data_IF_114151876749
#
_entry.id   IF_114151876749
#
_cell.length_a   1.000
_cell.length_b   1.000
_cell.length_c   1.000
_cell.angle_alpha   90.00
_cell.angle_beta   90.00
_cell.angle_gamma   90.00
#
_symmetry.space_group_name_H-M   'P 1'
#
loop_
_entity.id
_entity.type
_entity.pdbx_description
1 polymer ?
#
# COMPACT_ATOMS: atom_id res chain seq x y z
N UNK A 1 -14.98 -2.58 17.54
CA UNK A 1 -15.03 -2.66 15.70
C UNK A 1 -14.61 -1.19 15.00
N UNK A 2 -13.94 -2.09 14.22
CA UNK A 2 -13.36 -0.40 13.28
C UNK A 2 -14.81 0.17 13.15
N UNK A 3 -14.72 1.54 12.57
CA UNK A 3 -15.74 2.48 12.44
C UNK A 3 -16.98 2.72 13.74
N UNK A 4 -16.19 2.31 14.43
CA UNK A 4 -17.45 2.60 15.61
C UNK A 4 -16.98 3.44 17.16
N UNK A 5 -17.79 4.00 16.93
CA UNK A 5 -17.66 5.43 18.24
C UNK A 5 -17.92 4.74 19.92
N UNK A 6 -17.19 4.83 20.22
CA UNK A 6 -17.76 3.83 22.13
C UNK A 6 -17.88 5.26 23.07
N UNK A 7 -19.33 5.55 23.60
CA UNK A 7 -19.27 6.55 24.64
C UNK A 7 -19.02 5.65 25.57
N UNK A 8 -18.68 6.46 26.36
CA UNK A 8 -18.71 6.01 27.78
C UNK A 8 -18.69 6.79 29.21
N UNK A 9 -19.15 6.55 29.91
CA UNK A 9 -19.23 7.40 31.26
C UNK A 9 -19.78 6.99 32.17
N UNK A 10 -18.39 7.62 33.24
CA UNK A 10 -18.52 6.68 34.61
C UNK A 10 -17.69 5.45 34.37
N UNK A 11 -16.93 4.86 33.60
CA UNK A 11 -16.32 3.39 33.04
C UNK A 11 -17.54 2.39 32.95
N UNK A 12 -18.41 2.83 32.61
CA UNK A 12 -19.84 2.15 31.91
C UNK A 12 -19.79 2.65 30.87
N UNK A 13 -20.48 1.80 29.30
CA UNK A 13 -20.54 1.91 28.01
C UNK A 13 -21.95 2.17 28.16
N UNK A 14 -22.07 3.10 27.29
CA UNK A 14 -24.03 3.97 27.68
C UNK A 14 -24.21 3.33 25.79
N UNK A 15 -23.45 3.77 24.86
CA UNK A 15 -24.11 3.10 23.72
C UNK A 15 -22.73 3.34 22.64
N UNK A 16 -23.22 2.40 21.30
CA UNK A 16 -21.90 2.35 19.90
C UNK A 16 -22.32 3.02 18.93
N UNK A 17 -22.07 3.34 18.09
CA UNK A 17 -22.48 4.59 17.18
C UNK A 17 -21.57 3.97 15.71
N UNK A 18 -22.14 3.13 14.63
CA UNK A 18 -21.03 3.63 13.63
C UNK A 18 -21.04 4.87 12.76
N UNK A 19 -19.87 5.21 13.05
CA UNK A 19 -19.62 6.89 11.89
C UNK A 19 -19.60 6.04 10.38
N UNK A 20 -19.20 5.11 9.95
CA UNK A 20 -19.02 5.02 8.60
C UNK A 20 -19.17 3.10 8.75
N UNK A 21 -19.93 2.85 7.35
CA UNK A 21 -20.07 1.58 6.99
C UNK A 21 -19.58 1.29 5.45
N UNK A 22 -18.93 -0.07 5.64
CA UNK A 22 -18.20 -0.19 4.20
C UNK A 22 -19.37 -0.42 3.29
N UNK A 23 -19.32 0.77 1.54
CA UNK A 23 -20.29 0.37 1.04
C UNK A 23 -20.69 -0.69 0.44
N UNK A 24 -21.65 -1.48 0.61
CA UNK A 24 -22.37 -2.23 -0.42
C UNK A 24 -22.29 -2.25 -1.81
N UNK A 25 -20.90 -2.97 -1.74
CA UNK A 25 -20.79 -2.75 -3.46
C UNK A 25 -21.25 -4.00 -4.12
N UNK A 26 -22.27 -3.92 -4.91
CA UNK A 26 -23.16 -4.57 -5.69
C UNK A 26 -22.02 -5.24 -6.88
N UNK A 27 -21.87 -7.00 -6.38
CA UNK A 27 -21.36 -7.32 -7.26
C UNK A 27 -21.05 -7.23 -8.71
N UNK A 28 -19.93 -6.33 -9.38
CA UNK A 28 -20.02 -6.51 -11.00
C UNK A 28 -20.09 -7.65 -11.77
N UNK A 29 -20.75 -7.99 -11.56
CA UNK A 29 -21.02 -9.08 -12.59
C UNK A 29 -20.76 -9.08 -14.37
N UNK A 30 -20.05 -9.22 -14.44
CA UNK A 30 -19.61 -8.88 -16.03
C UNK A 30 -18.23 -8.82 -16.15
N UNK A 31 -17.67 -8.85 -17.63
CA UNK A 31 -16.39 -8.61 -18.04
C UNK A 31 -15.95 -7.41 -17.21
N UNK A 32 -14.85 -7.53 -16.59
CA UNK A 32 -14.26 -6.16 -16.56
C UNK A 32 -13.55 -5.56 -17.83
N UNK A 33 -14.34 -4.58 -18.18
CA UNK A 33 -13.81 -3.62 -19.16
C UNK A 33 -12.89 -2.69 -19.24
N UNK A 34 -11.26 -2.50 -20.31
CA UNK A 34 -10.39 -1.44 -19.77
C UNK A 34 -11.41 0.30 -19.66
N UNK A 35 -11.17 0.83 -18.45
CA UNK A 35 -11.53 2.32 -18.38
C UNK A 35 -11.19 3.19 -19.32
N UNK A 36 -12.15 4.04 -19.29
CA UNK A 36 -12.65 4.96 -20.84
C UNK A 36 -11.80 6.12 -20.29
N UNK A 37 -10.92 7.11 -21.13
CA UNK A 37 -10.64 8.17 -20.82
C UNK A 37 -11.21 8.73 -19.89
N UNK A 38 -12.36 9.44 -20.17
CA UNK A 38 -13.23 9.96 -19.27
C UNK A 38 -13.16 9.63 -17.63
N UNK A 39 -13.45 8.12 -17.10
CA UNK A 39 -13.20 7.86 -16.01
C UNK A 39 -12.19 7.79 -15.77
N UNK A 40 -10.96 7.71 -16.07
CA UNK A 40 -9.42 8.06 -15.79
C UNK A 40 -9.32 9.53 -15.47
N UNK A 41 -10.08 10.65 -16.75
CA UNK A 41 -10.04 12.08 -16.00
C UNK A 41 -10.81 12.13 -14.33
N UNK A 42 -11.62 11.82 -14.28
CA UNK A 42 -12.31 11.40 -13.11
C UNK A 42 -11.68 10.99 -12.02
N UNK A 43 -11.13 9.71 -11.74
CA UNK A 43 -10.18 9.27 -11.12
C UNK A 43 -8.84 10.53 -10.49
N UNK A 44 -8.31 11.06 -11.95
CA UNK A 44 -7.08 11.92 -11.98
C UNK A 44 -7.79 13.11 -11.29
N UNK A 45 -9.15 13.79 -11.63
CA UNK A 45 -9.79 14.87 -10.83
C UNK A 45 -10.22 14.75 -9.37
N UNK A 46 -10.26 13.40 -8.96
CA UNK A 46 -10.11 13.47 -7.58
C UNK A 46 -8.98 12.99 -6.56
N UNK A 47 -7.74 12.20 -7.49
CA UNK A 47 -6.78 12.40 -6.57
C UNK A 47 -5.82 13.68 -6.24
N UNK A 48 -6.27 14.91 -7.63
CA UNK A 48 -5.24 15.97 -7.74
C UNK A 48 -6.21 16.49 -6.15
N UNK A 49 -7.52 16.56 -6.15
CA UNK A 49 -8.73 16.90 -4.85
C UNK A 49 -8.29 16.48 -3.15
N UNK A 50 -8.01 15.58 -3.71
CA UNK A 50 -7.27 14.84 -2.55
C UNK A 50 -6.04 15.16 -1.99
N UNK A 51 -4.93 15.05 -3.19
CA UNK A 51 -3.94 16.35 -3.14
C UNK A 51 -4.00 17.48 -2.39
N UNK A 52 -4.68 18.14 -2.97
CA UNK A 52 -4.91 19.43 -2.28
C UNK A 52 -5.36 19.91 -1.03
N UNK A 53 -5.69 18.58 -0.39
CA UNK A 53 -6.35 19.00 0.66
C UNK A 53 -5.43 18.29 1.59
N UNK A 54 -4.33 17.58 1.36
CA UNK A 54 -3.18 16.96 2.19
C UNK A 54 -1.75 18.09 1.87
N UNK A 55 -1.75 18.55 1.22
CA UNK A 55 -0.62 19.91 1.03
C UNK A 55 -0.55 20.81 2.12
N UNK A 56 -1.63 20.96 2.39
CA UNK A 56 -1.78 22.08 3.14
C UNK A 56 -1.49 22.03 4.98
N UNK A 57 -0.38 22.54 5.04
CA UNK A 57 0.71 22.18 6.18
C UNK A 57 1.41 23.58 6.81
N UNK A 58 1.23 24.05 7.58
CA UNK A 58 2.26 24.72 8.45
C UNK A 58 3.31 24.68 8.65
N UNK A 59 3.89 23.39 8.43
CA UNK A 59 5.56 22.74 8.92
C UNK A 59 6.20 22.20 7.42
N UNK A 60 7.29 22.03 7.20
CA UNK A 60 7.82 21.32 6.15
C UNK A 60 7.30 20.10 5.97
N UNK A 61 7.28 20.02 4.59
CA UNK A 61 6.64 18.19 4.20
C UNK A 61 7.50 17.76 3.34
N UNK A 62 7.70 16.12 3.14
CA UNK A 62 8.37 15.75 2.53
C UNK A 62 7.29 14.46 1.70
N UNK A 63 7.71 13.97 0.50
CA UNK A 63 7.03 13.16 0.06
C UNK A 63 8.26 11.68 0.31
N UNK A 64 7.59 10.50 0.57
CA UNK A 64 8.05 9.21 0.57
C UNK A 64 7.78 8.55 -1.05
N UNK A 65 9.21 8.59 -1.54
CA UNK A 65 8.99 7.82 -2.79
C UNK A 65 9.95 6.88 -2.88
N UNK A 66 9.19 5.41 -3.60
CA UNK A 66 9.85 4.70 -3.75
C UNK A 66 9.30 4.24 -5.95
N UNK A 67 10.39 3.50 -5.87
CA UNK A 67 9.96 3.24 -7.81
C UNK A 67 8.66 2.36 -7.78
N UNK A 68 7.72 2.14 -6.86
CA UNK A 68 6.50 2.19 -7.17
C UNK A 68 5.07 2.42 -7.67
N UNK A 69 4.71 2.55 -8.26
CA UNK A 69 3.46 3.56 -8.88
C UNK A 69 2.86 4.22 -8.04
N UNK A 70 2.53 3.96 -7.25
CA UNK A 70 1.80 5.19 -6.35
C UNK A 70 2.29 6.16 -5.59
N UNK A 71 3.53 6.05 -5.48
CA UNK A 71 4.28 7.32 -4.80
C UNK A 71 4.91 8.14 -6.08
N UNK A 72 5.02 7.62 -7.47
CA UNK A 72 5.42 7.89 -8.08
C UNK A 72 3.91 8.69 -9.00
N UNK A 73 3.33 8.43 -8.84
CA UNK A 73 2.12 9.13 -9.48
C UNK A 73 1.70 10.18 -8.58
N UNK A 74 2.09 10.21 -7.08
CA UNK A 74 1.72 11.15 -6.27
C UNK A 74 2.74 12.28 -6.57
N UNK A 75 4.29 11.79 -6.78
CA UNK A 75 5.06 12.82 -7.36
C UNK A 75 4.95 13.77 -8.21
N UNK A 76 4.20 12.85 -9.85
CA UNK A 76 3.81 13.67 -10.67
C UNK A 76 2.61 14.42 -11.08
N UNK A 77 1.65 14.09 -10.19
CA UNK A 77 0.52 15.21 -10.10
C UNK A 77 1.04 15.91 -8.95
N UNK A 78 1.51 16.04 -8.09
CA UNK A 78 2.25 17.57 -7.14
C UNK A 78 3.10 18.01 -8.27
N UNK A 79 3.91 17.60 -8.96
CA UNK A 79 4.71 18.48 -9.26
C UNK A 79 4.16 19.00 -11.01
N UNK A 80 3.46 18.45 -11.80
CA UNK A 80 2.83 18.66 -13.24
C UNK A 80 1.60 19.06 -13.23
N UNK A 81 0.74 18.93 -11.86
CA UNK A 81 -0.60 19.36 -11.90
C UNK A 81 -0.87 20.29 -10.91
N UNK A 82 -0.39 20.00 -10.08
CA UNK A 82 -0.53 21.30 -8.75
C UNK A 82 0.59 22.20 -8.82
N UNK A 83 1.73 22.16 -9.24
CA UNK A 83 3.16 22.90 -9.90
C UNK A 83 3.57 23.31 -8.44
N UNK A 84 3.56 21.99 -7.60
CA UNK A 84 3.71 21.68 -5.94
C UNK A 84 5.10 21.46 -5.97
N UNK A 85 6.35 21.92 -5.77
CA UNK A 85 7.85 21.36 -5.46
C UNK A 85 7.79 21.01 -4.42
N UNK A 86 7.90 19.71 -4.00
CA UNK A 86 8.20 18.46 -2.99
C UNK A 86 9.27 17.75 -2.58
N UNK A 87 9.97 18.05 -1.55
CA UNK A 87 11.52 16.84 -1.75
C UNK A 87 10.88 15.42 -1.58
N UNK A 88 11.62 14.97 -2.14
CA UNK A 88 11.69 13.49 -2.03
C UNK A 88 12.64 12.94 -0.97
N UNK A 89 12.17 11.76 -0.41
CA UNK A 89 13.22 10.98 0.46
C UNK A 89 12.47 9.70 -0.11
N UNK A 90 13.96 9.37 0.09
CA UNK A 90 13.86 7.01 0.00
C UNK A 90 14.74 7.20 0.68
N UNK A 91 14.76 5.17 0.47
CA UNK A 91 15.95 4.19 1.35
C UNK A 91 16.69 3.32 0.35
N UNK A 92 18.19 3.07 0.99
CA UNK A 92 18.55 1.92 0.44
C UNK A 92 18.64 1.28 1.58
N UNK A 93 19.35 0.33 1.90
CA UNK A 93 19.27 -1.32 2.62
C UNK A 93 21.25 -0.93 1.78
N UNK A 94 22.53 -1.14 2.99
CA UNK A 94 23.34 -2.01 2.75
C UNK A 94 23.84 -2.95 2.47
N UNK A 95 23.04 -4.01 2.07
CA UNK A 95 22.85 -4.99 1.43
C UNK A 95 22.94 -4.93 -0.41
N UNK A 96 23.58 -5.54 -1.03
CA UNK A 96 24.34 -5.38 -2.17
C UNK A 96 22.91 -5.54 -3.23
N UNK A 97 21.84 -6.13 -2.50
CA UNK A 97 20.32 -6.97 -3.64
C UNK A 97 19.19 -5.38 -3.77
N UNK A 98 19.66 -4.41 -2.98
CA UNK A 98 18.37 -3.71 -2.90
C UNK A 98 18.39 -2.36 -3.34
N UNK A 99 20.02 -2.04 -4.64
CA UNK A 99 20.16 -0.67 -5.51
C UNK A 99 18.86 -0.68 -6.10
N UNK A 100 18.32 -1.29 -6.84
CA UNK A 100 17.29 -1.11 -8.07
C UNK A 100 16.41 -0.11 -7.73
N UNK A 101 15.88 -0.56 -6.34
CA UNK A 101 14.28 0.54 -6.38
C UNK A 101 14.71 2.00 -5.62
N UNK A 102 15.95 2.33 -5.00
CA UNK A 102 16.27 4.29 -4.91
C UNK A 102 17.51 4.79 -6.37
N UNK A 103 17.59 3.74 -7.27
CA UNK A 103 18.43 3.68 -8.13
C UNK A 103 17.21 4.36 -9.04
N UNK A 104 15.96 3.66 -8.90
CA UNK A 104 15.09 4.30 -9.83
C UNK A 104 14.08 5.69 -9.07
N UNK A 105 13.67 5.35 -8.29
CA UNK A 105 13.08 6.62 -7.38
C UNK A 105 14.49 7.90 -7.51
N UNK A 106 15.46 7.60 -7.65
CA UNK A 106 16.14 8.99 -7.76
C UNK A 106 15.93 9.43 -9.45
N UNK A 107 15.79 8.50 -10.33
CA UNK A 107 15.43 8.24 -11.90
C UNK A 107 14.17 9.08 -12.03
N UNK A 108 13.03 8.74 -11.06
CA UNK A 108 11.60 8.99 -11.28
C UNK A 108 11.80 10.48 -10.64
N UNK A 109 12.16 11.04 -9.39
CA UNK A 109 12.96 12.31 -9.15
C UNK A 109 13.57 13.43 -9.66
N UNK A 110 14.65 12.80 -10.74
CA UNK A 110 15.44 13.63 -11.56
C UNK A 110 14.30 13.69 -12.99
N UNK A 111 13.78 12.84 -13.45
CA UNK A 111 12.39 13.20 -14.76
C UNK A 111 11.47 14.17 -13.81
N UNK A 112 11.03 14.63 -12.85
CA UNK A 112 10.17 15.55 -12.52
C UNK A 112 11.04 16.35 -11.79
N UNK A 113 12.17 17.00 -11.76
CA UNK A 113 12.66 18.14 -11.63
C UNK A 113 12.48 18.27 -10.05
N UNK A 114 12.73 17.09 -9.33
CA UNK A 114 12.85 17.13 -7.46
C UNK A 114 13.93 17.01 -6.92
N UNK A 115 13.78 17.21 -5.61
CA UNK A 115 14.95 16.89 -5.21
C UNK A 115 14.80 15.67 -4.54
N UNK A 116 15.72 15.01 -4.33
CA UNK A 116 15.98 13.51 -3.50
C UNK A 116 16.80 13.49 -2.53
N UNK A 117 16.67 13.03 -1.44
CA UNK A 117 17.37 12.74 -0.49
C UNK A 117 17.37 11.56 -0.04
N UNK A 118 18.87 10.65 0.14
CA UNK A 118 18.32 8.99 0.12
C UNK A 118 19.27 8.74 1.46
N UNK A 119 18.22 7.49 2.60
CA UNK A 119 18.50 7.28 3.71
C UNK A 119 19.03 6.12 3.56
N UNK A 120 20.32 5.89 3.70
CA UNK A 120 21.12 4.38 4.16
C UNK A 120 20.88 3.69 5.38
N UNK A 121 20.22 2.57 5.31
CA UNK A 121 19.74 1.93 6.30
C UNK A 121 20.50 1.05 6.23
N UNK A 122 21.45 0.17 7.53
CA UNK A 122 22.32 -1.07 7.59
C UNK A 122 21.40 -2.25 7.93
N UNK A 123 21.37 -3.59 7.26
CA UNK A 123 20.58 -4.81 7.36
C UNK A 123 21.26 -5.39 8.85
N UNK A 124 22.64 -4.89 9.33
CA UNK A 124 22.96 -6.07 10.30
C UNK A 124 21.98 -6.15 11.52
N UNK A 125 22.36 -7.45 12.08
CA UNK A 125 21.01 -8.31 12.75
C UNK A 125 20.81 -7.00 14.33
N UNK A 126 22.07 -6.30 14.36
CA UNK A 126 21.49 -5.29 15.59
C UNK A 126 20.67 -4.29 15.21
N UNK A 127 20.78 -3.57 14.08
CA UNK A 127 19.63 -2.73 13.35
C UNK A 127 18.38 -3.41 13.50
N UNK A 128 18.11 -4.55 13.10
CA UNK A 128 16.78 -5.02 12.64
C UNK A 128 15.49 -5.15 14.13
N UNK A 129 16.57 -5.69 14.91
CA UNK A 129 16.10 -5.36 16.60
C UNK A 129 16.23 -4.54 17.19
N UNK A 130 15.90 -3.37 16.93
CA UNK A 130 15.76 -1.99 17.19
C UNK A 130 14.45 -2.04 18.59
N UNK A 131 15.18 -1.62 19.85
CA UNK A 131 14.66 -1.71 20.60
C UNK A 131 13.43 -0.42 20.54
N UNK A 132 13.29 0.98 19.93
CA UNK A 132 13.15 1.89 19.91
C UNK A 132 11.47 1.53 18.93
N UNK A 133 11.90 0.36 17.91
CA UNK A 133 10.46 0.39 17.32
C UNK A 133 9.60 -0.97 18.04
N UNK A 134 10.29 -1.50 18.84
CA UNK A 134 9.37 -2.40 19.47
C UNK A 134 8.70 -1.55 20.73
N UNK A 135 9.04 -0.59 21.42
CA UNK A 135 8.92 0.31 22.46
C UNK A 135 8.00 1.12 21.44
N UNK A 136 8.20 1.84 20.07
CA UNK A 136 7.10 2.21 19.33
C UNK A 136 5.95 1.20 19.39
N UNK A 137 5.54 0.14 18.99
CA UNK A 137 4.22 -0.45 18.54
C UNK A 137 3.91 -1.10 19.46
N UNK A 138 4.68 -1.46 20.92
CA UNK A 138 4.30 -1.62 22.32
C UNK A 138 4.51 -3.58 22.12
N UNK A 139 4.73 -4.03 21.09
CA UNK A 139 4.69 -5.58 20.85
C UNK A 139 6.14 -5.62 19.81
N UNK A 140 6.51 -7.01 19.83
CA UNK A 140 7.35 -7.39 18.73
C UNK A 140 6.69 -7.55 17.15
N UNK A 141 7.19 -6.97 16.57
CA UNK A 141 6.97 -6.36 15.20
C UNK A 141 8.00 -6.97 14.09
N UNK A 142 7.82 -7.97 13.31
CA UNK A 142 8.60 -8.33 12.46
C UNK A 142 8.10 -7.76 10.99
N UNK A 143 8.97 -6.52 10.70
CA UNK A 143 7.89 -5.61 9.60
C UNK A 143 9.58 -4.83 9.18
N UNK A 144 10.26 -5.53 8.06
CA UNK A 144 11.43 -4.61 7.68
C UNK A 144 10.89 -3.64 7.16
N UNK A 145 9.61 -3.22 6.45
CA UNK A 145 8.78 -2.14 6.04
C UNK A 145 9.05 -0.83 7.49
N UNK A 146 8.52 -1.34 8.45
CA UNK A 146 8.42 -0.71 9.60
C UNK A 146 9.87 -0.32 10.31
N UNK A 147 10.55 -0.95 10.07
CA UNK A 147 11.72 -0.45 10.69
C UNK A 147 12.37 0.31 9.09
N UNK A 148 12.24 0.27 8.03
CA UNK A 148 12.88 1.45 7.22
C UNK A 148 12.40 2.57 7.45
N UNK A 149 10.49 2.67 7.65
CA UNK A 149 9.71 3.60 7.95
C UNK A 149 10.55 4.20 9.98
N UNK A 150 11.23 3.46 10.31
CA UNK A 150 10.80 4.26 11.89
C UNK A 150 12.57 5.37 11.59
N UNK A 151 13.67 4.30 10.56
CA UNK A 151 15.13 5.03 10.59
C UNK A 151 14.73 6.06 9.50
N UNK A 152 14.11 6.42 8.40
CA UNK A 152 13.79 7.24 7.38
C UNK A 152 13.22 8.34 8.18
N UNK A 153 11.98 8.24 8.80
CA UNK A 153 11.81 9.45 9.55
C UNK A 153 12.51 9.38 10.97
N UNK A 154 13.31 9.01 11.32
CA UNK A 154 14.22 9.67 12.36
C UNK A 154 15.12 10.75 11.84
N UNK A 155 15.72 9.94 10.56
CA UNK A 155 16.47 10.55 9.77
C UNK A 155 16.43 11.90 9.38
N UNK A 156 15.36 12.53 8.90
CA UNK A 156 14.42 13.68 8.45
C UNK A 156 13.79 14.51 9.19
N UNK A 157 13.60 13.73 10.78
CA UNK A 157 12.65 14.56 11.48
C UNK A 157 12.79 15.84 11.49
N UNK A 158 14.29 15.74 11.85
CA UNK A 158 14.69 17.64 12.17
C UNK A 158 14.27 18.52 10.92
N UNK A 159 14.02 17.98 9.55
CA UNK A 159 13.60 18.77 8.63
C UNK A 159 12.32 18.97 8.25
N UNK A 160 11.43 17.64 8.08
CA UNK A 160 10.59 17.50 7.90
C UNK A 160 9.88 17.26 9.26
N UNK A 161 8.36 17.48 9.26
CA UNK A 161 7.19 16.91 9.78
C UNK A 161 6.49 16.15 9.46
N UNK A 162 6.04 16.37 8.46
CA UNK A 162 5.24 15.62 7.45
C UNK A 162 5.53 15.21 6.82
N UNK A 163 5.10 13.59 6.41
CA UNK A 163 5.64 12.90 5.43
C UNK A 163 4.28 12.38 4.29
N UNK A 164 4.44 12.66 3.18
CA UNK A 164 3.43 12.35 2.18
C UNK A 164 3.95 10.49 2.05
N UNK A 165 2.88 9.59 1.33
CA UNK A 165 3.23 8.62 1.11
C UNK A 165 1.80 7.70 0.24
N UNK A 166 2.45 6.87 -0.59
CA UNK A 166 1.54 5.98 -1.25
C UNK A 166 0.13 4.97 -0.54
N UNK A 167 0.70 5.15 0.96
CA UNK A 167 -0.08 4.21 1.34
C UNK A 167 -1.35 4.04 1.04
N UNK A 168 -2.00 2.85 0.82
CA UNK A 168 -3.68 3.04 0.50
C UNK A 168 -4.10 2.92 -1.00
N UNK A 169 -2.71 3.28 -1.85
CA UNK A 169 -2.74 3.31 -3.15
C UNK A 169 -3.78 1.70 -3.74
N UNK A 170 -2.75 0.53 -2.87
CA UNK A 170 -2.70 -0.76 -3.74
C UNK A 170 -4.21 -1.22 -2.49
N UNK A 171 -4.49 -0.43 -1.56
CA UNK A 171 -5.87 -1.07 -1.56
C UNK A 171 -7.13 -0.36 -2.21
N UNK A 172 -7.03 0.81 -2.56
CA UNK A 172 -7.90 1.39 -3.19
C UNK A 172 -8.13 0.83 -4.72
N UNK A 173 -6.86 0.72 -5.49
CA UNK A 173 -7.10 0.57 -6.66
C UNK A 173 -6.65 -1.13 -6.72
N UNK A 174 -6.79 -2.29 -5.89
CA UNK A 174 -6.41 -3.81 -6.25
C UNK A 174 -5.08 -3.67 -6.45
N UNK A 175 -3.91 -3.23 -5.55
CA UNK A 175 -2.56 -3.29 -6.40
C UNK A 175 -2.14 -4.92 -6.08
N UNK A 176 -2.33 -5.23 -4.92
CA UNK A 176 -1.85 -6.29 -4.10
C UNK A 176 -2.14 -7.72 -5.27
N UNK A 177 -1.36 -8.51 -5.33
CA UNK A 177 -1.31 -9.83 -6.06
C UNK A 177 -2.49 -10.66 -5.41
N UNK A 178 -2.85 -11.07 -4.24
CA UNK A 178 -3.61 -11.43 -3.80
C UNK A 178 -5.17 -11.18 -4.32
N UNK A 179 -5.23 -9.56 -5.01
CA UNK A 179 -6.20 -9.06 -5.41
C UNK A 179 -6.93 -9.91 -7.37
N UNK A 180 -5.34 -9.68 -7.52
CA UNK A 180 -5.50 -10.68 -8.71
C UNK A 180 -6.04 -12.47 -9.00
N UNK A 181 -5.48 -12.78 -7.73
CA UNK A 181 -5.87 -14.12 -7.27
C UNK A 181 -7.19 -14.39 -6.93
N UNK A 182 -8.03 -13.25 -6.29
CA UNK A 182 -9.06 -13.12 -5.66
C UNK A 182 -10.23 -12.99 -7.26
N UNK A 183 -9.25 -12.08 -7.33
CA UNK A 183 -10.19 -12.28 -9.31
C UNK A 183 -10.43 -12.93 -10.31
N UNK A 184 -9.27 -13.76 -10.16
CA UNK A 184 -9.13 -14.79 -11.14
C UNK A 184 -9.96 -16.05 -10.73
N UNK A 185 -9.70 -16.16 -9.06
CA UNK A 185 -10.57 -17.42 -8.71
C UNK A 185 -12.20 -17.03 -8.57
N UNK A 186 -12.59 -15.97 -8.45
CA UNK A 186 -14.35 -15.40 -8.34
C UNK A 186 -15.04 -15.75 -9.98
N UNK A 187 -13.55 -15.66 -11.10
CA UNK A 187 -14.49 -15.78 -12.34
C UNK A 187 -14.75 -17.71 -12.26
N UNK A 188 -13.47 -18.36 -11.89
CA UNK A 188 -13.46 -19.69 -11.81
C UNK A 188 -14.64 -20.44 -11.19
N UNK A 189 -14.95 -19.68 -10.23
CA UNK A 189 -16.45 -20.34 -9.13
C UNK A 189 -17.88 -19.39 -10.15
N UNK A 190 -17.62 -18.37 -10.89
CA UNK A 190 -18.86 -18.05 -11.41
C UNK A 190 -19.17 -18.83 -12.34
N UNK A 191 -18.03 -20.23 -12.92
CA UNK A 191 -18.31 -21.38 -14.12
C UNK A 191 -20.13 -22.44 -13.46
N UNK A 192 -20.88 -22.46 -14.34
CA UNK A 192 -22.26 -22.89 -14.03
C UNK A 192 -22.23 -23.71 -13.07
N UNK A 193 -22.87 -23.68 -12.33
CA UNK A 193 -23.47 -24.43 -11.01
C UNK A 193 -23.10 -25.70 -11.42
N UNK A 194 -23.18 -26.20 -12.23
CA UNK A 194 -22.86 -27.94 -12.87
C UNK A 194 -21.95 -28.30 -12.27
N UNK A 195 -20.89 -27.20 -12.81
CA UNK A 195 -19.58 -26.97 -13.24
C UNK A 195 -19.03 -27.21 -11.41
N UNK A 196 -19.38 -26.01 -10.64
CA UNK A 196 -19.05 -26.22 -8.93
C UNK A 196 -19.47 -27.56 -8.82
N UNK A 197 -20.70 -27.66 -9.04
CA UNK A 197 -20.49 -29.42 -7.92
C UNK A 197 -19.87 -30.12 -8.48
N UNK A 198 -19.55 -30.46 -9.70
CA UNK A 198 -18.05 -31.43 -10.62
C UNK A 198 -16.82 -31.43 -9.32
N UNK A 199 -16.31 -29.91 -9.71
CA UNK A 199 -15.30 -29.38 -8.65
C UNK A 199 -15.32 -29.40 -7.31
N UNK A 200 -16.70 -29.47 -6.69
CA UNK A 200 -16.53 -29.94 -5.14
C UNK A 200 -16.88 -30.98 -4.95
N UNK A 201 -17.22 -32.33 -6.23
CA UNK A 201 -17.07 -33.74 -5.96
C UNK A 201 -15.37 -34.30 -6.26
N UNK A 202 -14.77 -33.26 -6.97
CA UNK A 202 -13.12 -33.64 -7.17
C UNK A 202 -12.50 -33.23 -6.08
N UNK A 203 -12.91 -32.14 -5.45
CA UNK A 203 -12.50 -31.40 -4.18
C UNK A 203 -12.66 -32.39 -2.81
N UNK A 204 -13.51 -33.43 -2.87
CA UNK A 204 -13.75 -34.30 -2.34
C UNK A 204 -12.55 -35.76 -2.33
N UNK A 205 -11.71 -34.99 -3.87
CA UNK A 205 -10.74 -36.64 -4.11
C UNK A 205 -9.10 -35.46 -4.35
N UNK A 206 -9.30 -34.36 -4.53
CA UNK A 206 -8.28 -33.53 -4.37
C UNK A 206 -7.43 -32.99 -3.03
N UNK A 207 -7.24 -33.68 -1.96
CA UNK A 207 -6.80 -33.51 -0.98
C UNK A 207 -5.77 -32.24 -0.92
N UNK A 208 -6.22 -31.24 0.40
CA UNK A 208 -5.32 -29.68 0.96
C UNK A 208 -4.25 -29.64 0.24
N UNK A 209 -3.56 -30.76 -0.15
CA UNK A 209 -1.68 -30.55 -1.35
C UNK A 209 -2.05 -30.30 -2.13
N UNK A 210 -3.41 -30.30 -3.01
CA UNK A 210 -3.26 -29.56 -4.86
C UNK A 210 -3.44 -28.38 -4.47
N UNK A 211 -4.18 -27.75 -3.58
CA UNK A 211 -4.10 -26.00 -3.69
C UNK A 211 -3.05 -25.97 -3.36
N UNK A 212 -1.91 -26.24 -2.40
CA UNK A 212 -0.77 -25.77 -1.83
C UNK A 212 0.17 -26.35 -2.90
N UNK A 213 0.02 -27.03 -3.84
CA UNK A 213 1.19 -27.18 -4.89
C UNK A 213 0.88 -26.52 -6.34
N UNK A 214 0.02 -26.04 -5.97
CA UNK A 214 -0.83 -25.04 -7.21
C UNK A 214 -0.29 -23.50 -6.62
N UNK A 215 -0.31 -23.56 -5.48
CA UNK A 215 0.23 -22.20 -5.04
C UNK A 215 1.69 -21.80 -4.87
N UNK A 216 2.33 -22.74 -4.39
CA UNK A 216 3.70 -23.22 -4.54
C UNK A 216 4.29 -23.20 -5.59
N UNK A 217 4.38 -23.69 -6.29
CA UNK A 217 4.52 -23.10 -8.05
C UNK A 217 4.41 -22.55 -8.94
N UNK A 218 3.45 -21.27 -8.17
CA UNK A 218 3.15 -19.99 -8.67
C UNK A 218 4.83 -18.97 -7.64
N UNK A 219 4.41 -19.24 -6.22
CA UNK A 219 5.27 -18.69 -5.64
C UNK A 219 7.01 -18.86 -6.31
N UNK A 220 7.23 -19.81 -6.58
CA UNK A 220 8.56 -20.24 -6.79
C UNK A 220 8.96 -19.13 -8.31
N UNK A 221 8.21 -19.05 -8.73
CA UNK A 221 8.48 -18.10 -10.17
C UNK A 221 8.88 -16.52 -9.76
N UNK A 222 8.94 -15.81 -8.00
CA UNK A 222 9.16 -14.35 -7.89
C UNK A 222 10.01 -14.56 -6.42
N UNK A 223 10.53 -15.65 -6.07
CA UNK A 223 11.55 -16.02 -5.07
C UNK A 223 12.77 -16.22 -5.90
#
# INVERSE_FOLDING_TARGET
>A
MPAEIIHLYRNQTLYKEKYWIVPNFKEVSGRVSPLTENQLDDITEKLIVSLKRRIVSDVPMCLYLSSGVDSSLIAALLKEELHYDINCVTVTFDDNDSHDEASNAKRIANHLDLDIHNVVISTSKNSLLSKSVIDHYGQPFESLTSFAISRMTSDVSNKYKVGLTGIGGDEVFAGYGKHDFSYRYSQLLNLSDNMAWILRKLNVALDRNFISLICAKRYQKYI
#
